data_IF_501709638710
#
_entry.id   IF_501709638710
#
_cell.length_a   1.000
_cell.length_b   1.000
_cell.length_c   1.000
_cell.angle_alpha   90.00
_cell.angle_beta   90.00
_cell.angle_gamma   90.00
#
_symmetry.space_group_name_H-M   'P 1'
#
loop_
_entity.id
_entity.type
_entity.pdbx_description
1 polymer ?
#
# COMPACT_ATOMS: atom_id res chain seq x y z
N UNK A 1 17.75 -0.99 -10.47
CA UNK A 1 18.84 -0.91 -8.80
C UNK A 1 17.09 -1.91 -8.65
N UNK A 2 18.20 -2.98 -7.58
CA UNK A 2 16.76 -3.81 -6.57
C UNK A 2 17.68 -3.36 -5.01
N UNK A 3 16.68 -3.23 -3.94
CA UNK A 3 16.73 -2.80 -2.61
C UNK A 3 16.28 -4.00 -1.96
N UNK A 4 16.67 -5.12 -1.01
CA UNK A 4 16.78 -6.06 -0.02
C UNK A 4 16.79 -5.76 1.11
N UNK A 5 15.38 -6.29 2.18
CA UNK A 5 16.20 -5.56 3.66
C UNK A 5 14.99 -7.15 3.99
N UNK A 6 15.91 -7.55 5.66
CA UNK A 6 15.67 -8.55 5.94
C UNK A 6 14.80 -8.30 7.31
N UNK A 7 13.59 -8.73 7.50
CA UNK A 7 12.72 -8.60 8.68
C UNK A 7 12.54 -9.80 9.86
N UNK A 8 12.79 -9.80 10.73
CA UNK A 8 13.09 -11.33 11.87
C UNK A 8 11.37 -11.05 12.13
N UNK A 9 10.84 -11.61 11.55
CA UNK A 9 9.43 -12.14 11.17
C UNK A 9 8.85 -13.23 10.11
N UNK A 10 8.28 -14.26 10.33
CA UNK A 10 7.97 -15.47 9.76
C UNK A 10 7.13 -14.54 8.37
N UNK A 11 7.18 -15.23 7.19
CA UNK A 11 6.50 -14.93 5.87
C UNK A 11 5.02 -14.97 6.06
N UNK A 12 4.19 -15.92 7.24
CA UNK A 12 2.71 -15.63 7.45
C UNK A 12 2.37 -14.21 8.30
N UNK A 13 3.30 -14.21 9.43
CA UNK A 13 3.08 -13.09 9.56
C UNK A 13 3.60 -11.63 9.13
N UNK A 14 4.50 -11.55 8.36
CA UNK A 14 4.68 -10.10 7.34
C UNK A 14 3.42 -10.23 6.46
N UNK A 15 2.97 -11.37 5.61
CA UNK A 15 1.71 -11.10 4.31
C UNK A 15 0.62 -10.20 4.55
N UNK A 16 -0.09 -11.20 6.20
CA UNK A 16 -0.97 -10.78 5.50
C UNK A 16 -1.11 -8.35 6.22
N UNK A 17 -0.14 -8.44 6.53
CA UNK A 17 0.24 -6.52 6.59
C UNK A 17 0.81 -6.15 5.64
N UNK A 18 1.51 -6.50 4.74
CA UNK A 18 1.30 -6.00 3.67
C UNK A 18 0.26 -6.15 2.47
N UNK A 19 -0.30 -7.57 2.84
CA UNK A 19 -1.91 -7.59 1.79
C UNK A 19 -2.89 -6.80 2.20
N UNK A 20 -3.08 -6.04 3.35
CA UNK A 20 -4.19 -5.29 3.94
C UNK A 20 -3.69 -3.57 3.10
N UNK A 21 -4.35 -3.24 1.91
CA UNK A 21 -3.95 -2.05 1.31
C UNK A 21 -4.11 -0.90 2.44
N UNK A 22 -5.00 -0.59 3.28
CA UNK A 22 -5.38 0.29 4.21
C UNK A 22 -4.48 0.28 5.23
N UNK A 23 -3.44 -0.74 5.80
CA UNK A 23 -2.73 -0.16 6.70
C UNK A 23 -1.36 0.24 5.85
N UNK A 24 -1.09 0.20 4.57
CA UNK A 24 -0.25 1.24 4.38
C UNK A 24 0.25 2.56 4.46
N UNK A 25 -1.21 3.29 4.82
CA UNK A 25 -0.68 4.41 5.95
C UNK A 25 0.23 4.13 7.13
N UNK A 26 0.28 3.44 7.75
CA UNK A 26 1.10 2.95 8.96
C UNK A 26 2.48 3.02 8.63
N UNK A 27 2.77 2.60 7.00
CA UNK A 27 4.42 1.93 6.99
C UNK A 27 5.32 3.10 6.40
N UNK A 28 4.37 3.32 4.76
CA UNK A 28 4.51 3.67 4.24
C UNK A 28 4.54 4.97 4.33
N UNK A 29 6.16 5.81 4.52
CA UNK A 29 6.66 7.27 4.83
C UNK A 29 5.42 8.32 4.09
N UNK A 30 5.15 7.97 3.01
CA UNK A 30 4.50 9.22 1.53
C UNK A 30 3.51 8.81 1.70
N UNK A 31 2.44 8.04 2.30
CA UNK A 31 1.47 7.41 2.04
C UNK A 31 0.51 8.33 3.44
N UNK A 32 -0.65 9.63 2.67
CA UNK A 32 -1.51 9.89 3.52
C UNK A 32 -2.74 9.06 4.09
N UNK A 33 -3.55 8.49 2.80
CA UNK A 33 -4.75 8.26 2.91
C UNK A 33 -4.95 7.37 1.78
N UNK A 34 -5.62 5.99 2.28
CA UNK A 34 -6.88 5.26 1.17
C UNK A 34 -7.92 5.52 0.58
N UNK A 35 -8.25 5.44 -0.09
CA UNK A 35 -9.73 4.96 -0.72
C UNK A 35 -10.02 4.14 -1.51
N UNK A 36 -10.60 2.74 -1.42
CA UNK A 36 -11.40 1.88 -2.20
C UNK A 36 -12.21 2.43 -3.34
N UNK A 37 -11.80 2.25 -4.69
CA UNK A 37 -12.87 2.94 -5.91
C UNK A 37 -13.34 1.61 -6.47
N UNK A 38 -13.07 0.51 -6.36
CA UNK A 38 -14.47 -0.75 -6.21
C UNK A 38 -14.34 -1.55 -5.12
N UNK A 39 -15.83 -2.66 -5.21
CA UNK A 39 -15.90 -2.95 -4.08
C UNK A 39 -15.11 -4.40 -3.66
N UNK A 40 -14.02 -4.54 -4.12
CA UNK A 40 -13.36 -5.38 -3.56
C UNK A 40 -11.92 -4.80 -3.14
N UNK A 41 -11.72 -5.23 -1.39
CA UNK A 41 -10.81 -4.68 -0.77
C UNK A 41 -9.12 -5.36 -0.74
N UNK A 42 -8.95 -6.48 -1.59
CA UNK A 42 -8.03 -7.33 -1.54
C UNK A 42 -7.97 -8.33 -2.65
N UNK A 43 -6.97 -8.31 -3.11
CA UNK A 43 -6.27 -9.37 -3.92
C UNK A 43 -6.86 -8.49 -5.47
N UNK A 44 -6.26 -9.87 -6.83
CA UNK A 44 -6.56 -9.10 -7.91
C UNK A 44 -7.77 -8.34 -8.18
N UNK A 45 -7.96 -7.33 -9.38
CA UNK A 45 -8.86 -6.77 -9.87
C UNK A 45 -9.59 -5.48 -8.25
N UNK A 46 -8.91 -5.28 -7.26
CA UNK A 46 -9.18 -4.20 -6.61
C UNK A 46 -7.95 -3.33 -7.17
N UNK A 47 -8.86 -1.91 -7.01
CA UNK A 47 -8.47 -0.68 -7.51
C UNK A 47 -8.64 0.40 -6.17
N UNK A 48 -7.73 1.16 -6.13
CA UNK A 48 -7.91 2.28 -4.53
C UNK A 48 -7.29 3.34 -5.16
N UNK A 49 -7.42 4.72 -4.73
CA UNK A 49 -6.66 5.86 -4.82
C UNK A 49 -5.81 5.76 -3.35
N UNK A 50 -4.34 6.08 -3.51
CA UNK A 50 -3.31 6.30 -2.53
C UNK A 50 -3.21 7.78 -2.17
N UNK A 51 -3.40 8.80 -1.85
CA UNK A 51 -2.80 10.34 -1.28
C UNK A 51 -1.25 9.89 -0.72
N UNK A 52 -0.57 10.94 -1.62
CA UNK A 52 1.06 10.48 -1.11
C UNK A 52 1.17 11.83 -1.06
N UNK A 53 2.32 11.90 -0.36
CA UNK A 53 3.15 13.41 -0.05
C UNK A 53 4.86 13.06 -0.49
N UNK A 54 4.82 14.16 -1.33
CA UNK A 54 6.64 14.04 -1.39
C UNK A 54 7.19 15.08 -1.43
N UNK A 55 7.75 15.58 -0.15
CA UNK A 55 8.04 17.33 0.27
C UNK A 55 6.86 18.21 -0.25
N UNK A 56 6.56 19.37 -0.79
CA UNK A 56 5.50 20.15 -1.14
C UNK A 56 4.49 19.61 -1.91
N UNK A 57 3.97 18.28 -2.47
CA UNK A 57 3.44 17.91 -3.43
C UNK A 57 3.00 17.07 -2.74
N UNK A 58 1.33 17.31 -2.89
CA UNK A 58 0.14 16.24 -3.20
C UNK A 58 -0.11 15.52 -3.71
N UNK A 59 0.06 14.17 -3.87
CA UNK A 59 -0.27 13.20 -5.44
C UNK A 59 -1.61 12.64 -5.01
N UNK A 60 -2.41 12.15 -6.06
CA UNK A 60 -3.13 11.24 -6.02
C UNK A 60 -3.14 9.82 -6.64
N UNK A 61 -2.28 9.13 -6.28
CA UNK A 61 -2.09 7.69 -7.09
C UNK A 61 -3.02 6.64 -7.16
N UNK A 62 -3.47 6.69 -8.64
CA UNK A 62 -4.46 5.53 -9.14
C UNK A 62 -3.74 4.36 -9.20
N UNK A 63 -4.69 3.52 -8.01
CA UNK A 63 -3.58 1.93 -8.25
C UNK A 63 -4.95 0.73 -8.81
N UNK A 64 -4.10 -0.09 -9.71
CA UNK A 64 -5.15 -1.42 -9.92
C UNK A 64 -3.77 -2.52 -9.62
N UNK A 65 -4.96 -3.41 -8.40
CA UNK A 65 -4.21 -5.01 -8.53
C UNK A 65 -4.87 -5.95 -9.33
N UNK A 66 -3.12 -6.38 -10.20
CA UNK A 66 -3.20 -7.51 -11.20
C UNK A 66 -2.48 -9.23 -11.06
#
# INVERSE_FOLDING_TARGET
MKVTTVIAARPQQVWPHLAELESHVEWMADAEAIRFTSPQRRGVGTRFECDTRVGPFHLTDRMDVT
#
